data_IF_900511157836
#
_entry.id   IF_900511157836
#
_cell.length_a   1.000
_cell.length_b   1.000
_cell.length_c   1.000
_cell.angle_alpha   90.00
_cell.angle_beta   90.00
_cell.angle_gamma   90.00
#
_symmetry.space_group_name_H-M   'P 1'
#
loop_
_entity.id
_entity.type
_entity.pdbx_description
1 polymer ?
#
# COMPACT_ATOMS: atom_id res chain seq x y z
N UNK A 1 -25.09 -6.96 6.09
CA UNK A 1 -24.08 -7.52 5.08
C UNK A 1 -22.52 -6.48 5.11
N UNK A 2 -22.73 -5.35 4.90
CA UNK A 2 -22.02 -4.45 5.52
C UNK A 2 -21.12 -4.52 6.65
N UNK A 3 -21.67 -4.50 7.70
CA UNK A 3 -21.27 -4.76 9.63
C UNK A 3 -20.58 -5.82 9.30
N UNK A 4 -21.12 -7.07 9.11
CA UNK A 4 -20.59 -8.74 8.45
C UNK A 4 -18.98 -8.32 8.69
N UNK A 5 -19.32 -7.48 7.20
CA UNK A 5 -17.86 -7.77 6.56
C UNK A 5 -16.64 -6.64 7.19
N UNK A 6 -17.13 -5.95 7.56
CA UNK A 6 -16.39 -4.89 8.16
C UNK A 6 -16.33 -5.62 9.86
N UNK A 7 -16.66 -6.23 10.39
CA UNK A 7 -16.14 -7.02 12.00
C UNK A 7 -15.40 -8.13 11.49
N UNK A 8 -15.46 -8.78 10.09
CA UNK A 8 -14.54 -9.75 9.63
C UNK A 8 -13.30 -9.41 9.62
N UNK A 9 -12.97 -7.91 8.86
CA UNK A 9 -11.78 -7.38 8.62
C UNK A 9 -11.08 -6.83 9.99
N UNK A 10 -12.05 -6.84 10.89
CA UNK A 10 -11.04 -6.50 12.18
C UNK A 10 -10.77 -7.75 12.63
N UNK A 11 -11.63 -8.91 13.35
CA UNK A 11 -11.10 -10.32 13.48
C UNK A 11 -10.29 -10.77 12.87
N UNK A 12 -10.18 -10.70 11.43
CA UNK A 12 -9.03 -11.30 10.85
C UNK A 12 -7.62 -10.42 10.90
N UNK A 13 -7.64 -9.49 11.18
CA UNK A 13 -6.36 -7.94 11.51
C UNK A 13 -6.09 -8.65 12.74
N UNK A 14 -6.89 -8.89 13.90
CA UNK A 14 -6.51 -9.28 15.34
C UNK A 14 -5.61 -10.69 15.34
N UNK A 15 -6.17 -11.54 14.44
CA UNK A 15 -5.43 -12.99 14.25
C UNK A 15 -4.04 -12.33 13.77
N UNK A 16 -4.63 -12.05 12.64
CA UNK A 16 -2.74 -11.36 11.86
C UNK A 16 -1.44 -11.12 12.98
N UNK A 17 -2.28 -9.97 13.80
CA UNK A 17 -1.44 -9.55 14.36
C UNK A 17 -0.93 -10.16 16.00
N UNK A 18 -1.73 -11.34 15.81
CA UNK A 18 -1.27 -11.91 16.85
C UNK A 18 -0.10 -13.06 16.52
N UNK A 19 -0.56 -13.10 15.22
CA UNK A 19 0.43 -14.41 15.20
C UNK A 19 1.80 -13.31 14.27
N UNK A 20 1.97 -12.44 13.68
CA UNK A 20 3.50 -11.85 14.02
C UNK A 20 3.88 -11.18 15.42
N UNK A 21 2.63 -10.75 16.37
CA UNK A 21 4.04 -11.01 17.64
C UNK A 21 3.99 -12.38 18.41
N UNK A 22 3.56 -13.13 18.07
CA UNK A 22 3.62 -14.25 18.30
C UNK A 22 5.24 -14.46 17.87
N UNK A 23 5.37 -14.61 16.60
CA UNK A 23 6.77 -15.24 15.77
C UNK A 23 7.95 -13.90 16.48
N UNK A 24 7.47 -12.61 16.44
CA UNK A 24 8.53 -11.74 16.97
C UNK A 24 9.00 -12.25 18.76
N UNK A 25 8.14 -12.55 19.05
CA UNK A 25 7.71 -13.26 21.02
C UNK A 25 9.34 -14.36 20.24
N UNK A 26 8.82 -15.57 19.73
CA UNK A 26 9.62 -16.39 19.06
C UNK A 26 10.74 -16.24 19.07
N UNK A 27 11.59 -15.18 18.39
CA UNK A 27 13.06 -14.64 17.47
C UNK A 27 13.69 -13.73 18.44
N UNK A 28 13.02 -13.04 19.31
CA UNK A 28 13.33 -12.08 20.03
C UNK A 28 13.25 -10.62 19.21
N UNK A 29 12.23 -10.21 18.45
CA UNK A 29 12.33 -9.40 17.40
C UNK A 29 11.10 -8.16 18.18
N UNK A 30 11.37 -7.57 18.39
CA UNK A 30 10.23 -6.01 18.94
C UNK A 30 9.16 -6.12 17.91
N UNK A 31 7.90 -6.60 17.75
CA UNK A 31 7.09 -6.13 16.91
C UNK A 31 6.75 -4.85 16.22
N UNK A 32 6.88 -4.23 16.97
CA UNK A 32 7.01 -2.51 16.10
C UNK A 32 7.68 -2.53 14.82
N UNK A 33 9.00 -2.83 14.88
CA UNK A 33 10.27 -3.04 13.52
C UNK A 33 9.11 -3.85 12.60
N UNK A 34 8.39 -4.63 12.61
CA UNK A 34 6.97 -5.50 11.32
C UNK A 34 6.05 -4.47 10.88
N UNK A 35 6.26 -3.78 9.92
CA UNK A 35 5.03 -3.13 9.27
C UNK A 35 3.94 -4.46 8.43
N UNK A 36 3.35 -3.93 8.45
CA UNK A 36 1.81 -4.80 7.95
C UNK A 36 1.47 -4.15 7.09
N UNK A 37 1.16 -4.25 5.82
CA UNK A 37 0.79 -4.24 4.72
C UNK A 37 -0.52 -4.92 4.56
N UNK A 38 -1.70 -4.16 4.35
CA UNK A 38 -3.27 -4.35 3.47
C UNK A 38 -2.76 -4.85 2.33
N UNK A 39 -3.26 -5.16 1.18
CA UNK A 39 -2.78 -5.43 0.21
C UNK A 39 -4.15 -5.36 -0.27
N UNK A 40 -4.99 -4.37 -1.35
CA UNK A 40 -6.18 -3.46 -0.96
C UNK A 40 -6.62 -3.96 -2.83
N UNK A 41 -5.93 -5.11 -3.46
CA UNK A 41 -6.69 -5.19 -4.77
C UNK A 41 -8.53 -5.93 -4.42
N UNK A 42 -9.05 -5.24 -5.80
CA UNK A 42 -10.46 -6.09 -5.31
C UNK A 42 -11.51 -5.53 -4.35
N UNK A 43 -10.86 -5.00 -3.60
CA UNK A 43 -11.24 -4.76 -1.72
C UNK A 43 -11.91 -3.43 -1.75
N UNK A 44 -13.51 -3.05 -1.85
CA UNK A 44 -14.10 -1.75 -1.50
C UNK A 44 -13.43 -1.30 -0.64
N UNK A 45 -13.11 0.26 -0.94
CA UNK A 45 -13.12 1.15 -0.13
C UNK A 45 -13.18 1.39 1.60
N UNK A 46 -14.57 1.02 1.61
CA UNK A 46 -15.20 0.88 2.90
C UNK A 46 -14.50 -0.15 3.49
N UNK A 47 -13.83 -1.35 3.16
CA UNK A 47 -13.05 -2.43 3.69
C UNK A 47 -11.53 -2.07 4.20
N UNK A 48 -11.58 -1.31 3.36
CA UNK A 48 -9.91 -1.08 3.12
C UNK A 48 -9.76 -0.01 4.21
N UNK A 49 -10.89 1.06 4.86
CA UNK A 49 -11.20 1.73 5.45
C UNK A 49 -11.24 1.36 7.24
N UNK A 50 -11.85 0.45 7.05
CA UNK A 50 -11.84 -0.49 8.01
C UNK A 50 -10.75 -1.02 8.60
N UNK A 51 -9.98 -1.41 8.09
CA UNK A 51 -8.57 -2.04 8.10
C UNK A 51 -7.66 -0.93 8.81
N UNK A 52 -7.91 0.28 8.28
CA UNK A 52 -7.27 1.24 8.51
C UNK A 52 -7.29 1.47 10.01
N UNK A 53 -8.80 1.86 9.86
CA UNK A 53 -9.51 2.43 11.56
C UNK A 53 -8.62 1.46 12.76
N UNK A 54 -8.35 0.40 12.09
CA UNK A 54 -7.92 -1.21 13.13
C UNK A 54 -6.44 -0.89 13.19
N UNK A 55 -6.21 0.32 12.59
CA UNK A 55 -4.40 0.40 12.76
C UNK A 55 -3.70 0.13 11.17
N UNK A 56 -3.98 -0.28 10.44
CA UNK A 56 -3.50 -0.78 9.66
C UNK A 56 -2.90 1.03 9.26
N UNK A 57 -1.45 0.86 8.86
CA UNK A 57 -0.72 2.16 8.06
C UNK A 57 -0.08 2.31 6.71
N UNK A 58 -0.14 0.90 6.22
CA UNK A 58 0.32 0.71 5.07
C UNK A 58 -0.71 0.14 4.00
N UNK A 59 -0.86 0.65 2.71
CA UNK A 59 -1.68 -0.20 1.84
C UNK A 59 -0.46 -0.86 0.65
N UNK A 60 -1.11 -1.72 0.07
CA UNK A 60 0.09 -1.92 -1.56
C UNK A 60 -1.55 -2.40 -2.07
N UNK A 61 -1.08 -1.49 -3.34
CA UNK A 61 -1.91 -1.39 -4.60
C UNK A 61 -1.28 -1.63 -5.75
N UNK A 62 -2.05 -2.64 -6.39
CA UNK A 62 -1.67 -3.43 -7.53
C UNK A 62 -1.34 -3.00 -9.12
N UNK A 63 -2.91 -2.02 -9.14
CA UNK A 63 -3.55 -1.18 -10.24
C UNK A 63 -3.67 0.00 -10.21
N UNK A 64 -3.24 0.25 -11.11
CA UNK A 64 -3.02 1.91 -11.35
C UNK A 64 -4.95 2.85 -11.36
N UNK A 65 -5.30 1.44 -12.29
CA UNK A 65 -6.88 2.37 -12.38
C UNK A 65 -8.04 2.17 -10.61
N UNK A 66 -7.20 1.20 -10.62
CA UNK A 66 -8.33 0.81 -9.14
C UNK A 66 -7.85 1.42 -8.24
N UNK A 67 -6.36 2.07 -7.97
CA UNK A 67 -5.94 3.00 -6.72
C UNK A 67 -6.29 4.65 -7.60
N UNK A 68 -6.74 5.12 -8.60
CA UNK A 68 -7.42 6.35 -9.01
C UNK A 68 -8.62 6.48 -8.38
N UNK A 69 -9.56 4.92 -8.87
CA UNK A 69 -10.98 5.13 -8.76
C UNK A 69 -10.64 5.42 -7.20
N UNK A 70 -10.38 4.84 -6.28
CA UNK A 70 -10.47 4.96 -4.87
C UNK A 70 -9.73 5.40 -3.89
N UNK A 71 -8.85 5.99 -4.43
CA UNK A 71 -7.43 7.30 -3.69
C UNK A 71 -8.27 8.12 -2.65
N UNK A 72 -9.70 8.87 -3.26
CA UNK A 72 -10.01 9.91 -2.85
C UNK A 72 -11.24 9.51 -1.57
N UNK A 73 -11.66 8.34 -1.57
CA UNK A 73 -12.03 7.41 -0.63
C UNK A 73 -11.51 6.65 0.61
N UNK A 74 -9.97 7.25 0.16
CA UNK A 74 -8.77 6.48 1.58
C UNK A 74 -8.73 6.85 2.82
N UNK A 75 -8.62 6.50 4.04
CA UNK A 75 -8.34 7.51 4.79
C UNK A 75 -6.29 7.42 5.51
N UNK A 76 -5.92 7.38 4.06
CA UNK A 76 -4.31 7.37 4.25
C UNK A 76 -3.53 8.22 3.84
N UNK A 77 -2.94 8.83 3.78
CA UNK A 77 -2.21 9.96 2.91
C UNK A 77 -1.23 8.91 1.74
N UNK A 78 -0.69 10.16 1.03
CA UNK A 78 0.32 9.33 -0.34
C UNK A 78 0.93 8.67 0.20
N UNK A 79 2.10 8.74 1.46
CA UNK A 79 3.01 8.35 2.02
C UNK A 79 2.97 7.05 2.41
N UNK A 80 1.45 6.23 2.67
CA UNK A 80 1.56 5.46 3.39
C UNK A 80 0.70 4.23 2.48
N UNK A 81 0.75 4.87 0.92
CA UNK A 81 0.15 3.59 0.54
C UNK A 81 1.90 3.47 -0.92
N UNK A 82 1.78 2.19 -1.00
CA UNK A 82 2.92 1.71 -1.75
C UNK A 82 2.11 0.97 -3.51
N UNK A 83 2.99 1.21 -4.41
CA UNK A 83 2.69 0.19 -5.63
C UNK A 83 3.35 -0.66 -5.79
N UNK A 84 2.94 -2.20 -5.91
CA UNK A 84 3.40 -2.98 -5.73
C UNK A 84 3.39 -4.20 -6.79
N UNK A 85 2.57 -3.80 -7.33
CA UNK A 85 2.07 -4.29 -9.13
C UNK A 85 2.56 -3.82 -10.25
N UNK A 86 2.40 -4.53 -11.33
CA UNK A 86 3.57 -4.26 -12.69
C UNK A 86 2.68 -2.89 -13.02
N UNK A 87 3.67 -1.67 -13.24
CA UNK A 87 3.03 -0.20 -13.11
C UNK A 87 3.41 -0.12 -15.31
N UNK A 88 3.00 0.26 -15.51
CA UNK A 88 2.98 0.53 -17.24
C UNK A 88 3.75 2.28 -16.82
N UNK A 89 4.69 2.34 -17.59
CA UNK A 89 5.27 3.82 -18.03
C UNK A 89 4.19 4.93 -18.35
N UNK A 90 3.27 4.62 -19.17
CA UNK A 90 1.66 5.53 -19.51
C UNK A 90 1.12 5.88 -18.02
N UNK A 91 1.22 5.24 -17.37
CA UNK A 91 -0.20 5.35 -15.95
C UNK A 91 0.80 6.26 -14.85
N UNK A 92 2.87 6.39 -14.86
CA UNK A 92 3.30 6.71 -13.62
C UNK A 92 2.92 7.87 -13.25
N UNK A 93 3.02 9.10 -14.58
CA UNK A 93 2.24 10.06 -14.26
C UNK A 93 0.81 10.66 -13.32
N UNK A 94 0.17 9.47 -13.53
CA UNK A 94 -1.10 9.69 -12.70
C UNK A 94 -0.49 9.24 -11.13
N UNK A 95 -0.02 8.07 -11.08
CA UNK A 95 0.47 7.47 -9.79
C UNK A 95 1.52 7.87 -8.93
N UNK A 96 1.99 8.99 -9.47
CA UNK A 96 3.76 9.29 -8.66
C UNK A 96 3.35 10.54 -7.69
N UNK A 97 1.82 10.71 -7.16
CA UNK A 97 1.47 11.90 -6.41
C UNK A 97 0.40 11.00 -5.58
N UNK A 98 0.43 10.02 -6.02
CA UNK A 98 -0.33 8.73 -5.12
C UNK A 98 -0.18 7.99 -4.14
N UNK A 99 1.33 7.86 -4.52
CA UNK A 99 1.86 6.73 -3.60
C UNK A 99 3.32 7.17 -2.84
N UNK A 100 3.38 6.80 -1.87
CA UNK A 100 4.87 6.85 -1.12
C UNK A 100 6.06 6.29 -1.67
N UNK A 101 5.83 4.94 -2.22
CA UNK A 101 7.00 3.85 -2.73
C UNK A 101 6.06 3.24 -3.88
N UNK A 102 7.08 2.65 -5.02
CA UNK A 102 6.91 2.18 -5.96
C UNK A 102 8.02 0.76 -6.06
N UNK A 103 7.63 -0.66 -5.34
CA UNK A 103 8.23 -1.57 -4.91
C UNK A 103 8.43 -2.43 -6.11
N UNK A 104 7.71 -2.24 -7.37
CA UNK A 104 8.15 -3.17 -8.77
C UNK A 104 8.59 -2.42 -10.10
N UNK A 105 9.66 -1.73 -9.68
CA UNK A 105 10.49 -1.37 -11.12
C UNK A 105 11.32 -2.12 -11.27
N UNK A 106 10.85 -2.89 -12.69
CA UNK A 106 11.83 -4.03 -13.37
C UNK A 106 12.48 -3.56 -14.67
N UNK A 107 12.89 -2.33 -14.88
CA UNK A 107 12.99 -1.97 -15.92
C UNK A 107 13.69 -0.64 -16.13
N UNK A 108 14.80 -0.40 -16.77
CA UNK A 108 15.45 0.99 -16.89
C UNK A 108 14.44 1.94 -17.34
N UNK A 109 13.77 1.66 -18.75
CA UNK A 109 12.81 2.36 -18.54
C UNK A 109 12.08 2.79 -18.05
N UNK A 110 11.30 2.13 -17.22
CA UNK A 110 10.46 2.42 -15.81
C UNK A 110 11.03 3.56 -14.74
N UNK A 111 12.06 3.10 -14.58
CA UNK A 111 12.91 3.97 -13.71
C UNK A 111 13.44 5.38 -14.31
N UNK A 112 13.53 5.46 -15.37
CA UNK A 112 13.79 6.31 -16.51
C UNK A 112 12.64 7.79 -16.22
N UNK A 113 11.50 7.01 -16.28
CA UNK A 113 9.78 7.53 -16.57
C UNK A 113 9.57 7.97 -15.05
N UNK A 114 9.56 7.06 -14.22
CA UNK A 114 9.25 7.59 -12.50
C UNK A 114 10.35 8.82 -12.15
N UNK A 115 11.43 8.39 -12.27
CA UNK A 115 12.68 9.56 -12.68
C UNK A 115 11.97 11.46 -12.86
N UNK A 116 12.05 11.47 -14.11
CA UNK A 116 11.26 12.06 -15.02
C UNK A 116 10.26 12.95 -14.77
N UNK A 117 9.13 11.73 -14.17
CA UNK A 117 7.82 12.49 -13.30
C UNK A 117 7.70 12.99 -11.60
N UNK A 118 8.65 12.45 -11.01
CA UNK A 118 9.49 13.07 -9.73
C UNK A 118 9.75 14.31 -9.96
N UNK A 119 11.23 14.68 -10.58
CA UNK A 119 11.73 15.78 -10.63
C UNK A 119 10.81 16.90 -11.31
N UNK A 120 10.02 16.62 -11.84
CA UNK A 120 8.78 17.91 -12.30
C UNK A 120 8.07 18.27 -11.39
N UNK A 121 8.11 17.39 -10.43
CA UNK A 121 7.12 17.38 -9.10
C UNK A 121 8.19 17.73 -7.61
N UNK A 122 9.15 18.51 -8.00
CA UNK A 122 10.33 18.60 -7.07
C UNK A 122 10.56 17.08 -6.18
N UNK A 123 10.26 16.26 -6.57
CA UNK A 123 9.96 15.07 -5.64
C UNK A 123 11.17 13.80 -5.56
N UNK A 124 11.34 13.11 -4.61
CA UNK A 124 12.19 12.31 -4.89
C UNK A 124 10.99 10.88 -4.42
N UNK A 125 11.33 10.29 -5.31
CA UNK A 125 10.96 8.63 -5.24
C UNK A 125 11.35 7.44 -4.76
N UNK A 126 10.76 7.24 -3.37
CA UNK A 126 11.66 5.60 -3.21
C UNK A 126 10.88 4.76 -3.79
N UNK A 127 11.77 3.53 -4.47
CA UNK A 127 11.56 2.80 -5.24
C UNK A 127 12.28 1.50 -4.72
N UNK A 128 12.09 0.44 -5.10
CA UNK A 128 12.43 -1.15 -5.07
C UNK A 128 12.38 -1.53 -6.14
N UNK A 129 13.74 -2.09 -6.50
CA UNK A 129 14.20 -3.03 -8.00
C UNK A 129 13.67 -4.19 -8.18
N UNK A 130 13.32 -4.82 -9.00
CA UNK A 130 12.19 -5.99 -8.86
C UNK A 130 13.26 -6.98 -9.91
#
# INVERSE_FOLDING_TARGET
MENRSVERVRENLKEIRFRVEEACVKCGRDPSQVTLMAVTKTVPAELVNAAVAEGVTLLGENRAQELLEKFDSYFLPPEQIHFIGHLQTNKVRQVIDKVGMIESVDSVRLAAEIERCAAARGRTMEVLVE
#
